data_IF_310696911368
#
_entry.id   IF_310696911368
#
_cell.length_a   1.000
_cell.length_b   1.000
_cell.length_c   1.000
_cell.angle_alpha   90.00
_cell.angle_beta   90.00
_cell.angle_gamma   90.00
#
_symmetry.space_group_name_H-M   'P 1'
#
loop_
_entity.id
_entity.type
_entity.pdbx_description
1 polymer ?
#
# COMPACT_ATOMS: atom_id res chain seq x y z
N UNK A 1 -17.62 2.37 -3.13
CA UNK A 1 -16.51 3.21 -3.50
C UNK A 1 -15.24 2.55 -3.46
N UNK A 2 -14.60 2.15 -4.79
CA UNK A 2 -13.50 1.92 -4.49
C UNK A 2 -12.24 3.04 -5.27
N UNK A 3 -11.46 3.00 -3.55
CA UNK A 3 -10.63 3.60 -3.55
C UNK A 3 -9.26 3.76 -5.03
N UNK A 4 -9.08 4.86 -5.73
CA UNK A 4 -8.18 4.47 -7.00
C UNK A 4 -6.88 4.18 -6.42
N UNK A 5 -6.16 3.07 -6.85
CA UNK A 5 -4.73 2.96 -6.58
C UNK A 5 -3.46 3.46 -7.39
N UNK A 6 -2.94 4.06 -7.28
CA UNK A 6 -2.27 4.68 -8.34
C UNK A 6 -0.78 4.08 -8.34
N UNK A 7 -0.36 3.04 -9.00
CA UNK A 7 0.96 2.57 -8.37
C UNK A 7 2.37 3.15 -9.47
N UNK A 8 3.17 3.36 -9.27
CA UNK A 8 4.08 4.35 -9.65
C UNK A 8 5.14 3.85 -10.11
N UNK A 9 5.45 2.77 -8.86
CA UNK A 9 6.82 2.29 -9.14
C UNK A 9 7.08 1.00 -8.38
N UNK A 10 7.70 0.24 -9.13
CA UNK A 10 8.28 -1.44 -8.99
C UNK A 10 9.85 -1.19 -8.85
N UNK A 11 10.29 -1.30 -7.64
CA UNK A 11 11.81 -1.74 -8.16
C UNK A 11 12.44 -2.91 -7.60
N UNK A 12 12.65 -4.12 -7.97
CA UNK A 12 13.30 -5.62 -7.54
C UNK A 12 14.62 -5.11 -7.44
N UNK A 13 15.19 -5.64 -6.61
CA UNK A 13 16.95 -5.74 -6.24
C UNK A 13 16.77 -7.10 -5.14
N UNK A 14 18.70 -7.33 -5.30
CA UNK A 14 19.08 -8.00 -4.42
C UNK A 14 19.39 -7.58 -3.36
N UNK A 15 19.30 -8.77 -1.87
CA UNK A 15 19.47 -7.73 -0.52
C UNK A 15 20.15 -8.91 0.27
N UNK A 16 21.16 -8.61 0.81
CA UNK A 16 21.45 -9.65 1.90
C UNK A 16 21.70 -9.56 3.19
N UNK A 17 20.63 -10.76 3.46
CA UNK A 17 19.68 -10.81 5.06
C UNK A 17 20.77 -10.49 5.79
N UNK A 18 20.95 -9.51 7.01
CA UNK A 18 22.00 -9.34 7.82
C UNK A 18 22.49 -10.72 9.15
N UNK A 19 20.97 -11.03 8.96
CA UNK A 19 21.95 -11.84 10.55
C UNK A 19 22.14 -13.59 9.45
N UNK A 20 21.46 -13.59 7.96
CA UNK A 20 21.70 -15.34 8.06
C UNK A 20 22.90 -15.07 6.91
N UNK A 21 23.27 -13.90 6.06
CA UNK A 21 24.03 -13.71 5.00
C UNK A 21 23.59 -14.30 4.07
N UNK A 22 21.97 -14.31 3.89
CA UNK A 22 21.72 -15.13 2.60
C UNK A 22 20.87 -13.97 1.56
N UNK A 23 21.35 -14.47 0.52
CA UNK A 23 20.74 -13.42 -0.74
C UNK A 23 19.15 -13.58 -0.36
N UNK A 24 18.57 -12.20 -0.89
CA UNK A 24 17.43 -12.41 -0.71
C UNK A 24 16.80 -11.13 -1.56
N UNK A 25 15.51 -11.67 -2.67
CA UNK A 25 14.98 -10.96 -3.45
C UNK A 25 14.16 -9.94 -2.45
N UNK A 26 14.57 -8.88 -2.89
CA UNK A 26 13.54 -7.17 -2.57
C UNK A 26 12.78 -7.05 -3.38
N UNK A 27 11.49 -6.68 -3.00
CA UNK A 27 10.67 -5.87 -4.36
C UNK A 27 9.72 -4.83 -3.70
N UNK A 28 9.80 -3.63 -3.92
CA UNK A 28 9.86 -2.72 -4.05
C UNK A 28 8.57 -1.63 -4.44
N UNK A 29 7.42 -1.71 -3.99
CA UNK A 29 6.04 -1.18 -4.61
C UNK A 29 5.56 0.27 -3.68
N UNK A 30 5.91 1.26 -4.69
CA UNK A 30 5.26 2.45 -3.89
C UNK A 30 4.20 3.08 -4.93
N UNK A 31 3.64 4.32 -4.62
CA UNK A 31 2.52 5.05 -5.34
C UNK A 31 1.63 5.64 -4.14
N UNK A 32 0.38 6.03 -4.56
CA UNK A 32 -0.53 6.38 -3.75
C UNK A 32 -1.42 6.12 -4.21
N UNK A 33 -2.39 5.95 -2.90
CA UNK A 33 -4.01 5.26 -2.66
C UNK A 33 -4.96 6.40 -2.50
N UNK A 34 -5.83 6.88 -3.32
CA UNK A 34 -6.64 7.51 -3.22
C UNK A 34 -8.06 7.47 -2.01
N UNK A 35 -8.46 7.98 -0.64
CA UNK A 35 -9.14 7.60 0.16
C UNK A 35 -10.17 8.83 0.11
N UNK A 36 -11.42 8.09 -0.29
CA UNK A 36 -12.56 8.93 -1.06
C UNK A 36 -13.00 9.66 -2.30
N UNK A 37 -11.78 8.75 -3.54
CA UNK A 37 -11.88 9.47 -4.82
C UNK A 37 -10.39 10.45 -4.90
N UNK A 38 -10.35 10.28 -6.30
CA UNK A 38 -8.98 11.08 -6.37
C UNK A 38 -10.00 12.68 -6.37
N UNK A 39 -9.19 14.09 -6.00
CA UNK A 39 -10.30 15.29 -6.45
C UNK A 39 -10.01 15.57 -7.72
N UNK A 40 -10.92 15.96 -7.93
CA UNK A 40 -10.86 16.66 -9.84
C UNK A 40 -9.45 17.73 -10.22
N UNK A 41 -9.01 17.96 -11.01
CA UNK A 41 -7.79 18.59 -11.63
C UNK A 41 -8.40 19.78 -11.90
N UNK A 42 -8.70 20.72 -11.13
CA UNK A 42 -8.73 22.32 -10.82
C UNK A 42 -10.40 22.78 -10.00
N UNK A 43 -10.31 24.24 -9.65
CA UNK A 43 -12.05 24.23 -9.34
C UNK A 43 -11.43 24.29 -7.63
N UNK A 44 -12.56 24.99 -6.95
CA UNK A 44 -12.96 24.77 -5.48
C UNK A 44 -13.61 23.60 -4.96
N UNK A 45 -12.93 22.26 -4.17
CA UNK A 45 -13.22 21.38 -3.73
C UNK A 45 -13.26 21.47 -2.12
N UNK A 46 -14.26 20.76 -1.40
CA UNK A 46 -14.77 20.73 -0.11
C UNK A 46 -14.64 19.79 0.25
N UNK A 47 -13.63 19.48 1.05
CA UNK A 47 -13.56 17.77 1.73
C UNK A 47 -14.87 17.73 2.69
N UNK A 48 -14.77 16.28 3.16
CA UNK A 48 -15.73 15.89 4.25
C UNK A 48 -14.87 15.69 5.44
N UNK A 49 -14.89 15.91 6.44
CA UNK A 49 -13.68 15.56 8.06
C UNK A 49 -14.82 14.04 8.29
N UNK A 50 -13.58 13.35 8.17
CA UNK A 50 -14.37 12.02 8.91
C UNK A 50 -13.49 11.82 10.72
N UNK A 51 -14.51 11.59 11.56
CA UNK A 51 -14.03 11.22 12.41
C UNK A 51 -13.01 10.29 13.30
N UNK A 52 -12.17 9.98 14.21
CA UNK A 52 -11.50 9.07 14.34
C UNK A 52 -12.56 7.48 14.40
N UNK A 53 -12.88 7.84 15.22
CA UNK A 53 -13.89 6.68 15.57
C UNK A 53 -14.92 6.21 14.77
N UNK A 54 -15.42 6.50 13.11
CA UNK A 54 -15.63 6.66 11.77
C UNK A 54 -14.47 6.58 10.51
N UNK A 55 -13.28 6.03 11.15
CA UNK A 55 -12.45 6.00 10.03
C UNK A 55 -12.47 5.17 9.26
N UNK A 56 -11.92 5.69 7.47
CA UNK A 56 -12.30 5.11 6.66
C UNK A 56 -11.00 3.79 6.68
N UNK A 57 -11.43 2.28 6.26
CA UNK A 57 -10.58 1.77 5.26
C UNK A 57 -10.65 1.73 4.39
N UNK A 58 -9.59 1.43 3.76
CA UNK A 58 -8.98 0.62 2.22
C UNK A 58 -8.50 -0.49 2.55
N UNK A 59 -8.86 -1.36 1.87
CA UNK A 59 -7.72 -2.37 1.48
C UNK A 59 -7.85 -3.03 0.12
N UNK A 60 -6.51 -2.98 -0.73
CA UNK A 60 -6.33 -3.19 -2.32
C UNK A 60 -5.41 -4.19 -2.54
N UNK A 61 -5.41 -4.87 -3.59
CA UNK A 61 -4.47 -5.75 -3.52
C UNK A 61 -3.61 -4.81 -4.45
N UNK A 62 -2.04 -4.85 -4.26
CA UNK A 62 -1.43 -4.00 -5.11
C UNK A 62 -1.48 -4.71 -6.59
N UNK A 63 -1.48 -3.70 -7.98
CA UNK A 63 -1.91 -4.27 -8.83
C UNK A 63 -0.61 -4.91 -9.70
N UNK A 64 0.49 -4.60 -9.41
CA UNK A 64 1.45 -4.45 -9.71
C UNK A 64 2.76 -5.47 -9.17
N UNK A 65 1.91 -6.46 -8.13
CA UNK A 65 2.29 -7.13 -7.17
C UNK A 65 2.91 -8.15 -8.00
N UNK A 66 4.02 -8.71 -7.65
CA UNK A 66 4.73 -10.48 -7.89
C UNK A 66 4.17 -11.54 -7.25
N UNK A 67 3.27 -12.37 -7.53
CA UNK A 67 3.20 -13.85 -7.30
C UNK A 67 4.26 -14.51 -6.15
N UNK A 68 4.03 -14.25 -4.76
CA UNK A 68 4.24 -14.98 -3.84
C UNK A 68 4.38 -16.27 -3.83
N UNK A 69 5.42 -17.39 -4.14
CA UNK A 69 4.87 -18.91 -3.48
C UNK A 69 5.18 -19.16 -2.07
N UNK A 70 5.30 -18.35 -1.32
CA UNK A 70 5.71 -18.60 0.21
C UNK A 70 4.89 -17.18 1.05
N UNK A 71 4.18 -17.38 2.19
CA UNK A 71 3.65 -17.13 2.87
C UNK A 71 4.67 -15.96 3.86
N UNK A 72 5.42 -16.86 4.27
CA UNK A 72 6.47 -16.49 5.08
C UNK A 72 7.39 -15.25 4.81
N UNK A 73 7.50 -14.64 3.56
CA UNK A 73 8.30 -13.38 3.07
C UNK A 73 7.68 -12.47 4.25
N UNK A 74 9.19 -11.66 4.86
CA UNK A 74 9.04 -10.53 5.85
C UNK A 74 8.37 -9.26 4.52
N UNK A 75 7.58 -8.95 4.75
CA UNK A 75 7.00 -7.87 4.30
C UNK A 75 6.59 -5.96 5.37
N UNK A 76 7.75 -5.33 5.07
CA UNK A 76 7.55 -3.86 5.86
C UNK A 76 6.92 -3.00 4.72
N UNK A 77 6.02 -2.11 5.72
CA UNK A 77 5.20 -1.39 5.11
C UNK A 77 5.43 0.53 5.84
N UNK A 78 5.67 0.94 5.01
CA UNK A 78 5.64 2.76 5.41
C UNK A 78 4.47 3.12 4.48
N UNK A 79 3.66 4.05 5.37
CA UNK A 79 2.54 4.97 4.98
C UNK A 79 2.67 6.61 5.47
N UNK A 80 2.54 6.98 4.03
CA UNK A 80 2.39 8.77 4.61
C UNK A 80 1.40 9.79 4.13
N UNK A 81 1.25 10.60 4.57
CA UNK A 81 0.18 11.56 4.04
C UNK A 81 0.87 12.17 2.67
N UNK A 82 0.19 12.12 1.52
CA UNK A 82 0.79 12.69 0.27
C UNK A 82 -0.49 14.01 -0.17
N UNK A 83 -0.48 15.59 0.90
CA UNK A 83 -1.45 16.70 0.88
C UNK A 83 -1.12 17.03 -0.02
N UNK A 84 -2.60 17.15 -1.07
CA UNK A 84 -2.25 18.80 -2.07
C UNK A 84 -3.10 20.04 -1.14
N UNK A 85 -2.90 20.68 -2.01
CA UNK A 85 -3.20 22.09 -1.41
C UNK A 85 -5.05 23.05 -1.08
N UNK A 86 -5.20 22.39 0.20
CA UNK A 86 -6.15 23.25 0.93
C UNK A 86 -7.10 22.59 1.52
N UNK A 87 -6.63 21.55 2.04
CA UNK A 87 -7.38 21.25 3.45
C UNK A 87 -6.39 19.91 4.38
N UNK A 88 -6.48 20.92 5.48
CA UNK A 88 -5.40 20.37 6.55
C UNK A 88 -5.96 19.09 7.57
N UNK A 89 -4.95 18.06 7.37
CA UNK A 89 -4.97 17.17 8.20
C UNK A 89 -5.70 15.66 8.14
N UNK A 90 -5.92 14.75 7.03
CA UNK A 90 -5.55 13.68 7.27
C UNK A 90 -4.95 12.63 8.01
N UNK A 91 -4.93 12.07 9.02
CA UNK A 91 -4.65 11.28 9.93
C UNK A 91 -4.40 9.58 9.69
N UNK A 92 -3.48 9.59 9.23
CA UNK A 92 -3.11 7.56 9.27
C UNK A 92 -3.11 7.25 10.81
N UNK A 93 -4.21 6.21 10.80
CA UNK A 93 -4.46 5.57 12.09
C UNK A 93 -3.54 4.28 11.94
N UNK A 94 -3.68 3.74 11.00
CA UNK A 94 -2.59 2.42 10.84
C UNK A 94 -2.38 2.25 9.04
N UNK A 95 -1.74 2.02 8.57
CA UNK A 95 -1.09 1.13 7.31
C UNK A 95 -0.19 -0.12 7.61
N UNK A 96 -1.07 -0.83 6.79
CA UNK A 96 -0.04 -2.11 6.84
C UNK A 96 -0.07 -2.94 5.24
N UNK A 97 0.44 -4.41 5.10
CA UNK A 97 0.59 -4.74 4.17
C UNK A 97 0.98 -6.05 4.41
N UNK A 98 0.09 -7.31 3.87
CA UNK A 98 0.61 -8.85 4.28
C UNK A 98 0.36 -9.14 2.91
N UNK A 99 1.09 -10.32 2.72
CA UNK A 99 0.94 -11.50 1.71
C UNK A 99 -0.75 -12.05 1.87
N UNK A 100 -1.51 -12.10 0.68
CA UNK A 100 -2.50 -13.20 0.61
C UNK A 100 -2.84 -14.08 0.02
N UNK A 101 -3.64 -15.07 0.32
CA UNK A 101 -4.16 -15.92 -0.92
C UNK A 101 -4.31 -15.08 -2.15
N UNK A 102 -4.38 -15.60 -2.80
CA UNK A 102 -4.99 -14.98 -4.04
C UNK A 102 -6.31 -15.93 -4.16
N UNK A 103 -7.20 -14.45 -4.58
CA UNK A 103 -8.72 -14.67 -4.57
C UNK A 103 -9.70 -15.63 -5.36
N UNK A 104 -8.55 -15.80 -6.40
CA UNK A 104 -9.27 -16.63 -7.37
C UNK A 104 -8.95 -18.27 -7.03
N UNK A 105 -7.67 -18.65 -5.80
CA UNK A 105 -7.64 -20.06 -5.44
C UNK A 105 -6.64 -20.21 -6.61
N UNK A 106 -5.58 -19.34 -7.45
CA UNK A 106 -4.72 -20.04 -7.08
C UNK A 106 -3.46 -20.18 -5.92
N UNK A 107 -2.69 -21.00 -5.76
CA UNK A 107 -1.41 -21.29 -4.79
C UNK A 107 -0.25 -20.61 -4.73
N UNK A 108 -1.08 -19.09 -5.48
CA UNK A 108 -0.04 -17.42 -5.04
C UNK A 108 -0.41 -17.30 -3.56
N UNK A 109 0.87 -16.05 -3.49
CA UNK A 109 -0.04 -14.82 -2.80
C UNK A 109 0.14 -13.82 -3.27
N UNK A 110 -0.53 -12.44 -3.04
CA UNK A 110 -0.63 -11.20 -3.13
C UNK A 110 0.03 -10.18 -2.53
N UNK A 111 0.29 -8.90 -2.28
CA UNK A 111 0.62 -8.16 -1.45
C UNK A 111 -0.86 -7.24 -1.24
N UNK A 112 -1.77 -7.46 -0.12
CA UNK A 112 -2.86 -7.07 0.26
C UNK A 112 -2.12 -5.15 0.99
N UNK A 113 -2.52 -3.67 0.79
CA UNK A 113 -2.44 -2.74 1.31
C UNK A 113 -3.67 -2.23 1.86
N UNK A 114 -3.64 -2.31 3.42
CA UNK A 114 -4.42 -1.68 3.94
C UNK A 114 -4.41 -0.25 4.59
N UNK A 115 -5.20 0.69 4.66
CA UNK A 115 -4.93 1.65 5.06
C UNK A 115 -6.17 2.42 6.18
N UNK A 116 -5.97 2.61 7.48
CA UNK A 116 -7.26 3.32 7.97
C UNK A 116 -6.77 5.04 8.20
N UNK A 117 -7.52 5.69 7.90
CA UNK A 117 -7.47 7.08 7.74
C UNK A 117 -8.66 8.10 8.10
N UNK A 118 -8.20 8.55 9.05
CA UNK A 118 -9.23 9.79 9.35
C UNK A 118 -9.07 10.99 9.28
N UNK A 119 -10.01 12.10 9.99
CA UNK A 119 -9.46 13.65 9.45
C UNK A 119 -10.29 13.81 7.59
N UNK A 120 -9.78 14.70 7.30
CA UNK A 120 -10.12 15.48 5.78
C UNK A 120 -10.29 14.34 4.59
N UNK A 121 -11.38 13.90 4.27
CA UNK A 121 -11.16 13.72 2.79
C UNK A 121 -11.54 13.91 1.93
N UNK A 122 -11.37 13.97 0.37
CA UNK A 122 -10.11 12.95 -0.06
C UNK A 122 -9.24 13.20 0.19
N UNK A 123 -8.55 12.29 0.64
CA UNK A 123 -6.77 12.17 0.83
C UNK A 123 -5.78 11.09 0.05
N UNK A 124 -4.78 11.69 -0.40
CA UNK A 124 -3.87 10.87 -1.31
C UNK A 124 -3.15 10.20 -0.15
N UNK A 125 -2.34 8.71 -0.08
CA UNK A 125 -2.09 8.53 0.73
C UNK A 125 -0.84 7.55 0.33
N UNK A 126 0.44 8.57 0.77
CA UNK A 126 1.74 7.64 -0.43
C UNK A 126 2.13 6.30 0.60
N UNK A 127 2.63 5.06 -0.37
CA UNK A 127 3.14 4.28 0.53
C UNK A 127 3.88 3.44 -0.35
N UNK A 128 4.87 2.66 0.72
CA UNK A 128 5.95 2.33 -0.03
C UNK A 128 5.75 0.61 1.20
N UNK A 129 5.56 -0.33 0.14
CA UNK A 129 5.88 -1.64 0.62
C UNK A 129 7.39 -1.98 0.42
N UNK A 130 8.15 -3.18 1.95
CA UNK A 130 8.72 -3.80 0.94
C UNK A 130 8.77 -5.07 1.08
N UNK A 131 9.02 -5.45 0.09
CA UNK A 131 8.99 -7.56 0.61
C UNK A 131 10.54 -7.95 0.15
N UNK A 132 10.70 -8.91 1.05
CA UNK A 132 11.83 -8.97 1.13
C UNK A 132 11.40 -11.24 1.36
N UNK A 133 12.27 -11.82 0.39
CA UNK A 133 11.70 -13.12 0.01
C UNK A 133 12.84 -13.72 -0.39
N UNK A 134 12.84 -15.51 -0.30
CA UNK A 134 14.36 -16.06 -1.01
C UNK A 134 14.02 -16.14 -2.44
N UNK A 135 15.03 -16.01 -3.82
CA UNK A 135 14.47 -16.01 -5.01
C UNK A 135 14.18 -16.45 -5.94
N UNK A 136 14.31 -18.21 -4.82
CA UNK A 136 13.17 -19.18 -5.88
C UNK A 136 11.91 -19.25 -5.22
N UNK A 137 11.13 -18.11 -4.28
CA UNK A 137 9.65 -18.01 -3.99
C UNK A 137 8.77 -16.87 -4.47
N UNK A 138 9.56 -16.41 -5.86
CA UNK A 138 8.43 -15.59 -6.49
C UNK A 138 8.29 -16.51 -8.01
N UNK A 139 7.38 -16.28 -8.25
CA UNK A 139 6.79 -16.97 -9.33
C UNK A 139 6.60 -15.75 -10.57
#
# INVERSE_FOLDING_TARGET
MTSPLLCERRLDHLVTDAATGQTMRGTEYSGVMWIGGEPPTGGMFFGRSVPVAKARVASVLLPDSLPYLDPEATVVTQTWVSSGPGDPNPIIIAGQAELVPDPRGARVYWVQLTIRVAGSVPAGIGYRVVVEVHPDKVG
#
